data_IF_578580643667
#
_entry.id   IF_578580643667
#
_cell.length_a   1.000
_cell.length_b   1.000
_cell.length_c   1.000
_cell.angle_alpha   90.00
_cell.angle_beta   90.00
_cell.angle_gamma   90.00
#
_symmetry.space_group_name_H-M   'P 1'
#
loop_
_entity.id
_entity.type
_entity.pdbx_description
1 polymer ?
#
# COMPACT_ATOMS: atom_id res chain seq x y z
N UNK A 1 -1.65 -13.02 34.66
CA UNK A 1 -3.30 -13.65 33.82
C UNK A 1 -3.23 -13.77 32.23
N UNK A 2 -2.59 -14.20 31.94
CA UNK A 2 -2.60 -14.56 30.25
C UNK A 2 -4.00 -14.68 29.62
N UNK A 3 -5.21 -14.07 29.35
CA UNK A 3 -6.48 -14.70 28.39
C UNK A 3 -6.16 -14.32 27.48
N UNK A 4 -5.79 -15.80 26.63
CA UNK A 4 -6.13 -15.94 24.95
C UNK A 4 -6.78 -16.33 24.73
N UNK A 5 -8.58 -15.65 23.72
CA UNK A 5 -9.29 -16.03 23.19
C UNK A 5 -9.59 -15.78 21.92
N UNK A 6 -9.40 -16.57 21.20
CA UNK A 6 -9.49 -16.81 19.44
C UNK A 6 -10.97 -16.17 19.59
N UNK A 7 -11.19 -15.18 18.70
CA UNK A 7 -12.27 -15.16 17.87
C UNK A 7 -12.23 -15.42 16.57
N UNK A 8 -13.15 -16.51 16.30
CA UNK A 8 -13.46 -17.30 14.95
C UNK A 8 -14.80 -16.82 14.73
N UNK A 9 -14.44 -15.71 13.16
CA UNK A 9 -15.20 -14.84 12.92
C UNK A 9 -16.89 -15.62 12.11
N UNK A 10 -18.44 -14.99 12.37
CA UNK A 10 -19.11 -15.89 11.93
C UNK A 10 -19.86 -14.70 11.22
N UNK A 11 -20.33 -14.77 10.60
CA UNK A 11 -20.59 -13.37 9.96
C UNK A 11 -22.06 -12.31 10.61
N UNK A 12 -22.11 -10.98 10.66
CA UNK A 12 -23.24 -10.47 11.61
C UNK A 12 -23.06 -9.02 10.26
N UNK A 13 -24.56 -8.78 10.44
CA UNK A 13 -25.13 -7.82 9.63
C UNK A 13 -24.58 -6.81 8.97
N UNK A 14 -24.95 -6.34 8.16
CA UNK A 14 -24.77 -5.13 6.72
C UNK A 14 -25.20 -3.61 7.62
N UNK A 15 -23.91 -3.10 7.60
CA UNK A 15 -24.59 -1.78 7.36
C UNK A 15 -24.77 -1.17 6.10
N UNK A 16 -25.17 -0.39 5.56
CA UNK A 16 -25.96 0.34 4.24
C UNK A 16 -24.64 1.97 4.44
N UNK A 17 -23.13 1.85 4.08
CA UNK A 17 -22.77 3.53 3.27
C UNK A 17 -23.48 3.66 2.05
N UNK A 18 -23.01 4.78 2.19
CA UNK A 18 -23.44 5.51 0.69
C UNK A 18 -22.10 5.74 -0.17
N UNK A 19 -21.43 5.13 -0.87
CA UNK A 19 -20.76 5.25 -1.56
C UNK A 19 -20.17 6.47 -2.64
N UNK A 20 -18.88 7.08 -2.52
CA UNK A 20 -18.87 7.81 -3.30
C UNK A 20 -18.41 7.86 -4.69
N UNK A 21 -18.88 8.48 -5.45
CA UNK A 21 -19.59 8.03 -7.31
C UNK A 21 -18.95 6.84 -7.89
N UNK A 22 -19.49 6.18 -8.20
CA UNK A 22 -19.14 4.85 -8.60
C UNK A 22 -18.23 5.26 -10.09
N UNK A 23 -16.84 4.63 -10.29
CA UNK A 23 -16.44 4.84 -11.45
C UNK A 23 -17.35 3.99 -12.89
N UNK A 24 -17.52 5.27 -13.90
CA UNK A 24 -18.27 4.39 -15.26
C UNK A 24 -17.31 3.00 -14.97
N UNK A 25 -18.64 1.58 -15.81
CA UNK A 25 -18.29 0.55 -16.40
C UNK A 25 -17.39 0.60 -17.12
N UNK A 26 -16.22 0.08 -16.98
CA UNK A 26 -15.34 -0.28 -18.36
C UNK A 26 -16.14 -0.65 -19.55
N UNK A 27 -16.00 -0.17 -20.76
CA UNK A 27 -16.76 -0.64 -22.26
C UNK A 27 -15.49 -1.36 -22.83
N UNK A 28 -15.46 -2.65 -22.74
CA UNK A 28 -14.98 -3.61 -23.58
C UNK A 28 -15.57 -3.39 -24.73
N UNK A 29 -14.75 -2.81 -25.75
CA UNK A 29 -15.19 -2.53 -27.26
C UNK A 29 -15.15 -4.61 -28.03
N UNK A 30 -15.97 -5.28 -27.73
CA UNK A 30 -16.48 -6.64 -28.04
C UNK A 30 -16.74 -6.35 -29.87
N UNK A 31 -15.65 -6.39 -30.67
CA UNK A 31 -15.90 -6.17 -32.11
C UNK A 31 -16.86 -8.02 -32.22
N UNK A 32 -17.79 -8.08 -33.15
CA UNK A 32 -18.61 -8.60 -32.95
C UNK A 32 -18.19 -9.64 -34.55
N UNK A 33 -17.94 -10.91 -34.86
CA UNK A 33 -18.47 -11.39 -35.40
C UNK A 33 -19.71 -12.33 -36.02
N UNK A 34 -20.67 -11.64 -37.01
CA UNK A 34 -22.14 -12.77 -37.49
C UNK A 34 -21.85 -13.87 -37.99
N UNK A 35 -22.08 -14.89 -37.58
CA UNK A 35 -22.51 -16.42 -38.34
C UNK A 35 -23.58 -16.80 -38.29
N UNK A 36 -24.69 -16.86 -39.52
CA UNK A 36 -26.31 -17.75 -38.73
C UNK A 36 -25.93 -18.81 -39.05
N UNK A 37 -27.16 -19.59 -38.24
CA UNK A 37 -27.27 -21.08 -38.23
C UNK A 37 -28.00 -21.65 -38.85
N UNK A 38 -28.22 -23.16 -39.47
CA UNK A 38 -28.94 -23.60 -40.04
C UNK A 38 -29.73 -24.60 -39.16
N UNK A 39 -30.93 -24.41 -39.18
CA UNK A 39 -31.89 -25.29 -38.41
C UNK A 39 -32.29 -26.39 -38.98
N UNK A 40 -32.19 -27.34 -37.96
CA UNK A 40 -33.33 -28.64 -38.18
C UNK A 40 -32.73 -29.90 -38.36
N UNK A 41 -32.88 -31.18 -37.58
CA UNK A 41 -33.99 -31.98 -36.98
C UNK A 41 -33.19 -33.39 -36.58
N UNK A 42 -34.05 -34.04 -35.71
CA UNK A 42 -34.00 -35.29 -35.14
C UNK A 42 -34.28 -36.38 -35.80
N UNK A 43 -33.70 -37.46 -35.94
CA UNK A 43 -33.70 -39.07 -35.71
C UNK A 43 -32.81 -39.88 -35.57
N UNK A 44 -32.33 -40.67 -34.74
CA UNK A 44 -32.41 -42.36 -34.98
C UNK A 44 -31.14 -43.40 -33.91
N UNK A 45 -31.46 -43.82 -33.00
CA UNK A 45 -30.59 -44.57 -32.03
C UNK A 45 -30.01 -45.27 -33.08
N UNK A 46 -28.55 -45.88 -33.10
CA UNK A 46 -27.82 -47.06 -33.15
C UNK A 46 -26.98 -47.07 -32.25
N UNK A 47 -26.81 -48.36 -31.39
CA UNK A 47 -25.64 -48.90 -29.95
C UNK A 47 -25.21 -49.86 -31.07
N UNK A 48 -23.37 -49.78 -30.68
CA UNK A 48 -22.67 -50.20 -31.23
C UNK A 48 -21.74 -49.84 -30.03
N UNK A 49 -20.69 -51.38 -30.17
CA UNK A 49 -19.78 -51.69 -28.84
C UNK A 49 -18.72 -50.95 -28.96
N UNK A 50 -17.86 -50.79 -28.03
CA UNK A 50 -16.46 -50.14 -27.70
C UNK A 50 -15.58 -50.49 -28.59
N UNK A 51 -13.99 -50.18 -28.73
CA UNK A 51 -13.24 -50.65 -29.53
C UNK A 51 -12.06 -49.49 -29.38
N UNK A 52 -10.91 -49.90 -28.44
CA UNK A 52 -9.71 -49.64 -28.42
C UNK A 52 -8.60 -48.19 -28.90
N UNK A 53 -8.05 -48.05 -27.36
CA UNK A 53 -6.91 -47.42 -27.18
C UNK A 53 -5.89 -48.12 -27.81
N UNK A 54 -5.60 -46.81 -28.96
CA UNK A 54 -4.01 -47.02 -29.18
C UNK A 54 -2.76 -46.22 -28.21
N UNK A 55 -1.76 -46.84 -27.46
CA UNK A 55 -0.25 -46.28 -27.10
C UNK A 55 0.37 -47.57 -26.89
N UNK A 56 1.36 -47.69 -26.91
CA UNK A 56 2.58 -46.89 -27.24
C UNK A 56 3.35 -47.46 -29.15
N UNK A 57 4.05 -46.40 -29.46
CA UNK A 57 5.90 -46.76 -29.59
C UNK A 57 6.40 -45.68 -29.64
N UNK A 58 7.97 -46.10 -29.26
CA UNK A 58 9.06 -45.21 -29.17
C UNK A 58 9.97 -45.02 -30.67
N UNK A 59 10.86 -44.12 -31.07
CA UNK A 59 11.56 -43.85 -31.87
C UNK A 59 12.93 -43.29 -31.14
N UNK A 60 14.08 -44.65 -31.70
CA UNK A 60 14.91 -44.04 -31.08
C UNK A 60 15.93 -43.02 -32.42
N UNK A 61 16.72 -42.49 -31.44
CA UNK A 61 18.22 -42.72 -31.48
C UNK A 61 18.82 -42.06 -32.83
N UNK A 62 19.55 -41.13 -32.87
CA UNK A 62 20.40 -40.70 -33.60
C UNK A 62 21.31 -39.13 -32.76
N UNK A 63 22.77 -39.87 -32.70
CA UNK A 63 23.71 -38.63 -32.37
C UNK A 63 24.31 -38.67 -33.41
N UNK A 64 25.54 -37.46 -32.89
CA UNK A 64 25.47 -36.98 -33.73
C UNK A 64 26.47 -36.65 -34.82
N UNK A 65 26.84 -35.46 -35.81
CA UNK A 65 27.63 -35.51 -36.60
C UNK A 65 28.40 -33.94 -36.70
N UNK A 66 29.80 -33.51 -36.68
CA UNK A 66 30.19 -32.74 -36.38
C UNK A 66 31.11 -32.11 -37.86
N UNK A 67 31.32 -30.85 -37.57
CA UNK A 67 32.15 -29.83 -38.25
C UNK A 67 32.19 -29.97 -40.02
N UNK A 68 33.24 -28.23 -40.44
CA UNK A 68 33.87 -27.54 -39.88
C UNK A 68 33.12 -26.19 -40.23
N UNK A 69 33.85 -25.23 -39.03
CA UNK A 69 33.96 -23.93 -39.53
C UNK A 69 34.23 -23.19 -40.84
N UNK A 70 33.74 -21.86 -41.61
CA UNK A 70 34.69 -20.78 -41.78
C UNK A 70 34.49 -19.94 -40.96
N UNK A 71 35.94 -18.91 -40.79
CA UNK A 71 36.14 -17.86 -40.31
C UNK A 71 36.15 -16.51 -41.63
N UNK A 72 34.84 -15.90 -41.28
CA UNK A 72 35.55 -14.83 -42.51
C UNK A 72 35.19 -13.27 -41.38
N UNK A 73 36.69 -12.87 -40.92
CA UNK A 73 35.94 -11.52 -40.99
C UNK A 73 35.68 -10.22 -41.57
N UNK A 74 34.96 -9.39 -41.18
CA UNK A 74 34.68 -8.17 -42.18
C UNK A 74 34.31 -7.36 -41.09
N UNK A 75 35.62 -6.05 -41.00
CA UNK A 75 35.76 -5.02 -40.44
C UNK A 75 34.60 -3.88 -41.12
N UNK A 76 34.32 -3.46 -40.25
CA UNK A 76 33.39 -2.31 -40.70
C UNK A 76 34.01 -0.69 -40.11
N UNK A 77 34.14 0.35 -41.00
CA UNK A 77 35.39 1.28 -40.84
C UNK A 77 35.11 2.60 -39.90
N UNK A 78 35.85 2.36 -38.88
CA UNK A 78 36.30 4.06 -38.22
C UNK A 78 35.81 4.97 -39.16
N UNK A 79 34.70 5.55 -39.07
CA UNK A 79 34.76 7.25 -39.19
C UNK A 79 35.45 8.22 -38.41
N UNK A 80 36.33 8.80 -38.80
CA UNK A 80 36.83 10.41 -38.61
C UNK A 80 36.06 11.21 -38.90
N UNK A 81 35.62 12.37 -38.47
CA UNK A 81 35.45 13.49 -38.70
C UNK A 81 35.62 14.57 -37.58
N UNK A 82 36.04 15.68 -37.31
CA UNK A 82 37.27 16.79 -37.25
C UNK A 82 36.49 17.76 -35.72
N UNK A 83 37.52 18.30 -34.98
CA UNK A 83 37.49 18.99 -34.32
C UNK A 83 37.34 20.81 -34.66
N UNK A 84 36.72 21.18 -33.18
CA UNK A 84 36.57 22.67 -32.90
C UNK A 84 35.43 23.25 -33.61
N UNK A 85 34.75 24.17 -32.31
CA UNK A 85 34.54 25.38 -32.15
C UNK A 85 33.70 25.74 -30.54
N UNK A 86 34.32 25.67 -29.33
CA UNK A 86 34.52 27.58 -28.73
C UNK A 86 33.18 28.06 -28.45
N UNK A 87 33.58 28.70 -27.21
CA UNK A 87 31.71 29.65 -26.42
C UNK A 87 31.25 28.40 -25.41
N UNK A 88 31.36 28.96 -24.29
CA UNK A 88 31.35 30.06 -23.69
C UNK A 88 31.70 29.35 -22.04
N UNK A 89 32.44 29.18 -21.16
CA UNK A 89 32.60 29.12 -19.84
C UNK A 89 31.90 30.57 -19.04
N UNK A 90 31.00 30.49 -18.31
CA UNK A 90 30.52 31.04 -17.28
C UNK A 90 31.15 31.32 -16.11
N UNK A 91 31.84 31.87 -15.79
CA UNK A 91 32.83 32.59 -14.90
C UNK A 91 31.68 33.10 -13.34
N UNK A 92 31.19 32.19 -12.55
CA UNK A 92 31.57 32.10 -11.08
C UNK A 92 32.07 33.59 -10.44
N UNK A 93 31.27 34.08 -9.88
CA UNK A 93 32.05 35.17 -8.95
C UNK A 93 32.75 35.17 -8.33
N UNK A 94 33.92 35.30 -7.43
CA UNK A 94 34.32 34.82 -6.24
C UNK A 94 33.93 35.93 -5.16
N UNK A 95 33.52 35.21 -4.19
CA UNK A 95 32.77 35.65 -2.84
C UNK A 95 34.24 36.45 -2.14
N UNK A 96 33.91 37.57 -1.72
CA UNK A 96 35.01 38.61 -1.30
C UNK A 96 34.45 38.47 -0.36
N UNK A 97 35.13 38.29 1.39
CA UNK A 97 34.93 38.63 2.98
C UNK A 97 34.88 39.35 2.98
N UNK A 98 33.95 39.98 4.16
CA UNK A 98 33.90 41.40 4.29
C UNK A 98 34.01 41.39 5.68
N UNK A 99 35.39 42.25 6.07
CA UNK A 99 35.86 42.09 7.59
C UNK A 99 35.18 43.60 8.37
N UNK A 100 34.74 43.81 9.69
CA UNK A 100 34.51 44.66 10.18
C UNK A 100 34.93 45.55 10.33
N UNK A 101 34.02 46.56 11.21
CA UNK A 101 35.05 46.97 12.45
C UNK A 101 33.76 47.68 13.71
N UNK A 102 34.36 47.57 15.03
CA UNK A 102 33.88 47.92 16.23
C UNK A 102 33.33 49.09 16.70
N UNK A 103 32.85 49.61 17.33
CA UNK A 103 33.01 50.71 18.34
C UNK A 103 31.89 50.14 19.45
N UNK A 104 32.57 50.13 20.57
CA UNK A 104 33.27 50.52 22.41
C UNK A 104 32.08 51.93 22.80
N UNK A 105 31.65 51.77 23.29
CA UNK A 105 30.37 52.49 24.54
C UNK A 105 30.39 51.98 26.19
N UNK A 106 31.08 52.31 26.44
CA UNK A 106 31.02 52.61 28.09
C UNK A 106 30.32 53.61 28.21
N UNK A 107 29.12 53.88 29.03
CA UNK A 107 29.43 54.70 30.27
C UNK A 107 28.69 53.80 31.94
N UNK A 108 29.24 54.59 32.81
CA UNK A 108 28.98 53.79 33.86
C UNK A 108 27.84 54.02 34.87
N UNK A 109 27.04 53.51 36.09
CA UNK A 109 26.46 54.02 36.78
C UNK A 109 26.16 53.03 37.69
N UNK A 110 27.00 53.86 38.90
CA UNK A 110 26.66 53.23 40.01
C UNK A 110 25.76 53.24 41.36
N UNK A 111 25.15 52.20 41.64
CA UNK A 111 24.06 52.27 42.43
C UNK A 111 24.03 50.86 43.27
N UNK A 112 24.38 51.35 44.71
CA UNK A 112 24.32 50.63 45.55
C UNK A 112 23.17 49.58 45.77
N UNK A 113 24.01 48.30 46.09
CA UNK A 113 23.04 47.06 46.20
C UNK A 113 22.58 47.20 48.02
N UNK A 114 21.24 47.64 48.42
CA UNK A 114 20.61 47.52 49.57
C UNK A 114 20.64 45.82 49.54
N UNK A 115 20.90 45.31 50.04
CA UNK A 115 20.75 43.20 50.90
C UNK A 115 18.90 43.38 51.08
N UNK A 116 18.07 43.22 50.56
CA UNK A 116 16.73 42.91 50.78
C UNK A 116 17.10 41.42 50.73
N UNK A 117 16.76 41.18 52.35
CA UNK A 117 16.70 39.58 52.63
C UNK A 117 15.63 39.17 51.73
N UNK A 118 15.91 37.96 50.97
CA UNK A 118 15.15 36.93 50.13
C UNK A 118 14.59 35.80 51.11
N UNK A 119 13.01 35.81 50.78
CA UNK A 119 12.26 35.10 51.37
C UNK A 119 12.84 33.36 51.25
N UNK A 120 13.31 32.96 51.90
CA UNK A 120 13.21 31.52 51.77
C UNK A 120 12.25 30.50 51.78
N UNK A 121 12.05 29.97 50.14
CA UNK A 121 11.26 29.84 49.59
C UNK A 121 10.98 28.34 50.41
N UNK A 122 9.88 28.17 50.95
CA UNK A 122 9.07 26.56 51.79
C UNK A 122 9.67 25.53 50.60
N UNK A 123 10.24 24.82 50.87
CA UNK A 123 9.85 23.60 50.11
C UNK A 123 8.65 23.01 49.66
N UNK A 124 8.06 23.61 48.19
CA UNK A 124 6.63 22.75 47.83
C UNK A 124 7.10 21.51 47.63
N UNK A 125 6.42 20.51 48.15
CA UNK A 125 6.62 19.10 48.12
C UNK A 125 6.34 18.62 46.93
N UNK A 126 7.22 18.18 45.61
CA UNK A 126 7.42 17.82 44.62
C UNK A 126 6.48 16.61 44.43
N UNK A 127 5.17 17.09 43.76
CA UNK A 127 4.56 16.01 43.61
C UNK A 127 5.03 14.76 42.89
N UNK A 128 5.13 13.47 43.57
CA UNK A 128 5.83 12.47 42.75
C UNK A 128 4.67 11.95 41.46
N UNK A 129 5.66 12.25 40.38
CA UNK A 129 4.77 11.86 39.27
C UNK A 129 3.56 10.41 39.39
N UNK A 130 2.33 10.80 39.66
CA UNK A 130 1.47 9.74 39.39
C UNK A 130 1.64 8.85 38.61
N UNK A 131 1.72 7.46 38.35
CA UNK A 131 1.73 6.31 37.74
C UNK A 131 0.75 6.74 36.28
N UNK A 132 1.21 7.44 35.18
CA UNK A 132 0.09 7.61 33.93
C UNK A 132 -0.29 5.66 34.17
N UNK A 133 -2.19 5.82 34.23
CA UNK A 133 -2.59 4.50 33.84
C UNK A 133 -2.25 4.30 32.58
N UNK A 134 -1.48 3.10 32.69
CA UNK A 134 -1.22 2.37 31.12
C UNK A 134 -3.34 1.64 30.66
N UNK A 135 -3.38 2.91 29.50
CA UNK A 135 -4.58 2.06 29.12
C UNK A 135 -4.65 0.93 28.79
N UNK A 136 -5.47 0.27 29.84
CA UNK A 136 -6.20 -1.24 29.27
C UNK A 136 -6.80 -1.77 28.22
N UNK A 137 -5.84 -2.41 27.16
CA UNK A 137 -6.62 -2.20 26.02
C UNK A 137 -7.87 -2.51 25.71
N UNK A 138 -8.65 -1.89 25.82
CA UNK A 138 -10.53 -2.09 25.00
C UNK A 138 -10.66 -2.80 23.93
N UNK A 139 -11.56 -3.86 24.32
CA UNK A 139 -12.05 -4.58 23.14
C UNK A 139 -12.31 -4.03 21.80
N UNK A 140 -11.33 -3.66 21.37
CA UNK A 140 -11.71 -3.10 19.65
C UNK A 140 -12.19 -3.75 19.06
N UNK A 141 -13.50 -2.43 18.88
CA UNK A 141 -14.57 -3.08 17.84
C UNK A 141 -14.09 -3.03 16.21
N UNK A 142 -12.83 -3.11 15.89
CA UNK A 142 -11.78 -3.52 14.52
C UNK A 142 -12.75 -4.77 13.89
N UNK A 143 -13.14 -4.41 12.77
CA UNK A 143 -13.04 -5.74 12.09
C UNK A 143 -11.90 -6.11 10.85
N UNK A 144 -11.93 -7.02 10.48
CA UNK A 144 -10.83 -7.40 9.03
C UNK A 144 -12.50 -7.60 8.20
N UNK A 145 -12.10 -7.14 6.62
CA UNK A 145 -13.32 -7.24 5.41
C UNK A 145 -12.43 -7.87 4.17
N UNK A 146 -13.13 -8.23 3.30
CA UNK A 146 -12.60 -8.60 2.04
C UNK A 146 -10.97 -8.83 2.13
N UNK A 147 -11.11 -9.99 2.94
CA UNK A 147 -9.42 -10.97 3.13
C UNK A 147 -9.17 -11.88 2.02
N UNK A 148 -8.27 -12.14 1.19
CA UNK A 148 -7.53 -12.66 0.45
C UNK A 148 -6.12 -13.11 0.51
N UNK A 149 -6.15 -14.21 -0.07
CA UNK A 149 -4.50 -15.34 -0.12
C UNK A 149 -4.05 -15.22 -1.00
N UNK A 150 -3.09 -15.38 -1.60
CA UNK A 150 -2.43 -15.50 -2.78
C UNK A 150 -1.21 -15.48 -2.86
N UNK A 151 -0.81 -16.75 -3.15
CA UNK A 151 1.25 -16.78 -3.64
C UNK A 151 1.43 -15.79 -4.51
N UNK A 152 2.80 -14.97 -4.68
CA UNK A 152 3.96 -14.12 -4.84
C UNK A 152 4.65 -14.84 -5.63
N UNK A 153 4.75 -15.19 -6.92
CA UNK A 153 5.91 -16.08 -7.69
C UNK A 153 7.54 -15.04 -7.46
N UNK A 154 7.21 -13.82 -7.48
CA UNK A 154 8.28 -12.91 -7.73
C UNK A 154 9.38 -12.85 -6.01
N UNK A 155 8.46 -12.57 -4.71
CA UNK A 155 8.29 -12.96 -3.85
C UNK A 155 8.94 -14.06 -2.78
N UNK A 156 8.20 -15.28 -3.78
CA UNK A 156 8.24 -16.39 -2.87
C UNK A 156 7.64 -16.32 -1.26
N UNK A 157 6.54 -15.55 -1.63
CA UNK A 157 5.95 -15.64 0.06
C UNK A 157 4.22 -15.96 -0.70
N UNK A 158 3.46 -16.17 0.92
CA UNK A 158 2.24 -16.01 1.20
C UNK A 158 1.73 -14.86 1.07
N UNK A 159 1.24 -13.79 0.07
CA UNK A 159 0.66 -12.80 0.68
C UNK A 159 -0.96 -12.71 0.84
N UNK A 160 -1.06 -12.04 2.07
CA UNK A 160 -2.61 -12.12 2.85
C UNK A 160 -3.11 -10.32 2.60
N UNK A 161 -3.81 -10.21 2.11
CA UNK A 161 -4.35 -8.50 1.60
C UNK A 161 -6.04 -8.41 2.30
N UNK A 162 -6.27 -7.30 2.98
CA UNK A 162 -7.34 -7.35 3.02
C UNK A 162 -7.60 -5.30 4.01
N UNK A 163 -8.88 -5.41 4.79
CA UNK A 163 -9.29 -3.35 4.71
C UNK A 163 -9.30 -4.37 6.49
N UNK A 164 -8.63 -3.29 7.28
CA UNK A 164 -9.03 -3.12 9.08
C UNK A 164 -10.65 -2.34 8.70
N UNK A 165 -11.25 -2.36 9.36
CA UNK A 165 -12.70 -1.62 9.35
C UNK A 165 -13.04 -1.50 10.65
N UNK A 166 -13.17 0.28 10.81
CA UNK A 166 -13.33 0.93 12.27
C UNK A 166 -15.00 0.57 12.48
N UNK A 167 -15.05 0.19 13.54
CA UNK A 167 -16.51 -0.21 13.68
C UNK A 167 -17.44 0.55 15.07
N UNK A 168 -15.76 1.28 15.63
CA UNK A 168 -15.91 1.82 16.89
C UNK A 168 -16.60 3.65 16.88
N UNK A 169 -16.74 4.01 17.78
CA UNK A 169 -17.14 5.09 18.02
C UNK A 169 -16.50 6.30 17.89
N UNK A 170 -14.78 6.13 17.75
CA UNK A 170 -13.54 6.68 18.44
C UNK A 170 -12.74 6.38 17.01
N UNK A 171 -11.80 7.15 16.57
CA UNK A 171 -10.86 6.75 15.99
C UNK A 171 -9.92 5.75 16.61
N UNK A 172 -8.99 5.01 15.79
CA UNK A 172 -8.35 3.90 16.10
C UNK A 172 -6.80 4.05 15.36
N UNK A 173 -5.88 4.00 16.59
CA UNK A 173 -4.82 3.52 15.99
C UNK A 173 -4.28 2.32 15.32
N UNK A 174 -4.14 1.64 14.62
CA UNK A 174 -3.52 0.15 14.55
C UNK A 174 -2.22 -0.13 15.17
N UNK A 175 -1.84 -1.09 15.95
CA UNK A 175 -0.19 -1.33 16.65
C UNK A 175 0.18 -2.36 15.45
N UNK A 176 -0.89 -3.22 15.29
CA UNK A 176 0.13 -4.34 14.23
C UNK A 176 -1.97 -5.06 13.76
N UNK A 177 -1.53 -5.98 12.65
CA UNK A 177 -2.40 -7.51 12.29
C UNK A 177 -1.56 -8.15 12.01
N UNK A 178 -2.00 -9.12 13.16
CA UNK A 178 -1.07 -11.13 12.70
C UNK A 178 -1.83 -11.81 12.55
N UNK A 179 -1.57 -12.83 12.18
CA UNK A 179 -2.00 -14.14 11.72
C UNK A 179 -1.50 -15.34 12.34
N UNK A 180 -2.19 -16.59 12.24
CA UNK A 180 -1.35 -18.06 12.58
C UNK A 180 -2.59 -18.39 10.90
N UNK A 181 -1.28 -19.50 10.06
CA UNK A 181 -1.63 -19.82 9.05
C UNK A 181 -2.19 -21.58 8.73
N UNK A 182 -2.82 -22.13 8.40
CA UNK A 182 -3.18 -23.79 8.74
C UNK A 182 -3.50 -24.51 7.35
N UNK A 183 -2.51 -25.28 7.31
CA UNK A 183 -2.62 -26.33 6.01
C UNK A 183 -4.23 -26.99 5.90
N UNK A 184 -4.62 -27.42 4.79
CA UNK A 184 -5.44 -27.93 4.85
C UNK A 184 -6.42 -29.20 5.55
N UNK A 185 -5.40 -30.25 6.44
CA UNK A 185 -4.88 -30.80 7.56
C UNK A 185 -5.49 -30.10 8.90
N UNK A 186 -5.72 -28.93 9.20
CA UNK A 186 -5.63 -27.71 10.54
C UNK A 186 -4.25 -28.22 10.91
N UNK A 187 -2.85 -28.05 10.70
CA UNK A 187 -2.07 -28.38 11.02
C UNK A 187 -1.07 -26.66 11.39
N UNK A 188 -0.74 -26.26 12.20
CA UNK A 188 -0.26 -24.55 11.92
C UNK A 188 1.28 -24.79 11.18
N UNK A 189 0.93 -23.72 9.72
CA UNK A 189 2.06 -24.00 9.03
C UNK A 189 2.73 -22.67 8.61
N UNK A 190 2.18 -21.93 9.65
CA UNK A 190 3.05 -19.84 10.02
C UNK A 190 2.67 -19.35 11.31
N UNK A 191 3.45 -18.71 11.77
CA UNK A 191 2.30 -18.22 12.86
C UNK A 191 2.66 -16.93 12.72
N UNK A 192 2.14 -15.86 13.94
CA UNK A 192 2.54 -14.32 13.91
C UNK A 192 3.98 -14.40 13.90
N UNK A 193 4.47 -15.05 14.10
CA UNK A 193 6.16 -14.83 14.37
C UNK A 193 6.88 -14.78 12.59
N UNK A 194 6.35 -15.23 11.96
CA UNK A 194 7.05 -16.13 10.88
C UNK A 194 6.29 -14.65 9.56
N UNK A 195 5.15 -13.96 9.98
CA UNK A 195 4.29 -12.95 9.60
C UNK A 195 5.09 -11.77 9.47
N UNK A 196 5.32 -10.94 8.44
CA UNK A 196 5.79 -9.37 8.30
C UNK A 196 4.03 -8.68 8.32
N UNK A 197 3.55 -8.03 8.89
CA UNK A 197 2.45 -6.56 8.82
C UNK A 197 3.15 -5.57 7.96
N UNK A 198 2.45 -5.06 6.58
CA UNK A 198 2.42 -3.51 6.29
C UNK A 198 0.98 -3.08 6.09
N UNK A 199 1.06 -2.35 7.08
CA UNK A 199 -0.11 -0.80 7.18
C UNK A 199 0.45 0.20 5.99
N UNK A 200 -0.44 0.73 5.09
CA UNK A 200 -0.10 1.86 4.83
C UNK A 200 -0.27 3.53 5.89
N UNK A 201 -1.38 3.16 6.33
CA UNK A 201 -1.52 4.24 7.47
C UNK A 201 -2.18 3.01 8.52
N UNK A 202 -1.87 3.69 9.86
CA UNK A 202 -2.02 2.89 11.20
C UNK A 202 -3.09 3.81 11.37
N UNK A 203 -3.77 4.85 11.06
CA UNK A 203 -4.65 5.66 11.88
C UNK A 203 -6.13 5.60 11.07
N UNK A 204 -7.45 4.70 11.64
CA UNK A 204 -8.68 4.67 11.11
C UNK A 204 -9.84 5.18 11.54
N UNK A 205 -10.63 6.20 10.62
CA UNK A 205 -11.35 7.24 11.10
C UNK A 205 -12.97 6.49 11.57
N UNK A 206 -13.65 6.84 12.13
CA UNK A 206 -14.61 6.57 12.98
C UNK A 206 -15.27 5.62 11.48
N UNK A 207 -15.55 4.92 11.28
CA UNK A 207 -16.41 3.63 9.92
C UNK A 207 -15.20 3.69 9.07
N UNK A 208 -14.23 4.36 9.16
CA UNK A 208 -13.63 4.00 8.33
C UNK A 208 -12.71 3.24 8.06
N UNK A 209 -11.81 2.47 6.72
CA UNK A 209 -11.46 1.37 6.57
C UNK A 209 -9.99 2.47 5.73
N UNK A 210 -9.27 0.83 6.06
CA UNK A 210 -7.34 0.95 5.81
C UNK A 210 -6.86 -0.20 5.00
N UNK A 211 -6.41 -0.65 4.23
CA UNK A 211 -6.12 -1.79 3.65
C UNK A 211 -4.78 -2.54 4.80
N UNK A 212 -4.38 -3.49 4.67
CA UNK A 212 -3.35 -4.25 5.23
C UNK A 212 -3.13 -4.94 4.29
N UNK A 213 -1.56 -5.16 4.45
CA UNK A 213 -0.87 -6.76 4.34
C UNK A 213 0.02 -7.69 5.27
N UNK A 214 -0.55 -8.93 4.43
CA UNK A 214 0.75 -9.86 5.71
C UNK A 214 0.82 -10.36 5.06
N UNK A 215 2.62 -10.62 4.73
CA UNK A 215 3.61 -11.87 4.14
C UNK A 215 4.47 -12.67 5.07
N UNK A 216 4.25 -13.99 4.28
CA UNK A 216 5.48 -14.93 4.96
C UNK A 216 5.46 -15.90 3.74
N UNK A 217 7.45 -15.10 4.37
CA UNK A 217 8.17 -15.97 3.31
C UNK A 217 8.02 -17.45 3.34
N UNK A 218 8.34 -17.98 2.25
CA UNK A 218 8.25 -19.24 1.66
C UNK A 218 6.97 -20.01 1.59
N UNK A 219 5.89 -19.68 2.54
CA UNK A 219 4.64 -20.28 2.70
C UNK A 219 4.08 -20.13 1.17
N UNK A 220 3.66 -21.54 0.45
CA UNK A 220 3.42 -21.53 -1.02
C UNK A 220 1.80 -21.55 -0.65
N UNK A 221 1.04 -21.85 0.23
CA UNK A 221 -0.66 -21.75 0.60
C UNK A 221 -0.68 -21.88 2.06
N UNK A 222 -1.99 -21.41 2.11
CA UNK A 222 -2.22 -21.47 3.33
C UNK A 222 -4.02 -22.06 3.08
N UNK A 223 -4.88 -23.10 3.52
CA UNK A 223 -6.00 -23.64 3.58
C UNK A 223 -7.20 -22.58 4.19
N UNK A 224 -6.66 -21.91 5.24
CA UNK A 224 -7.12 -21.10 6.82
C UNK A 224 -6.28 -20.27 7.23
N UNK A 225 -6.58 -19.44 7.45
CA UNK A 225 -5.64 -18.32 8.33
C UNK A 225 -6.51 -17.92 9.65
N UNK A 226 -6.52 -17.73 10.55
CA UNK A 226 -6.83 -16.71 12.24
C UNK A 226 -5.96 -15.00 12.17
N UNK A 227 -6.84 -14.32 11.92
CA UNK A 227 -6.18 -13.12 12.17
C UNK A 227 -6.95 -11.99 13.26
N UNK A 228 -5.96 -11.56 13.82
CA UNK A 228 -6.08 -10.35 14.89
C UNK A 228 -5.54 -9.25 14.60
N UNK A 229 -6.27 -8.42 15.06
CA UNK A 229 -5.97 -6.59 15.06
C UNK A 229 -5.75 -6.64 16.93
N UNK A 230 -4.38 -5.37 16.70
CA UNK A 230 -4.39 -4.73 17.55
C UNK A 230 -4.53 -3.37 17.50
N UNK A 231 -5.09 -2.57 18.14
CA UNK A 231 -5.48 -1.20 18.64
C UNK A 231 -5.33 -0.77 20.07
N UNK A 232 -5.38 1.44 19.67
CA UNK A 232 -5.29 1.89 20.89
C UNK A 232 -6.67 2.96 19.56
N UNK A 233 -7.49 4.11 21.22
CA UNK A 233 -8.07 4.87 20.79
C UNK A 233 -6.68 5.76 20.74
N UNK A 234 -7.18 6.84 19.47
CA UNK A 234 -6.22 7.50 18.84
C UNK A 234 -6.81 8.97 19.59
N UNK A 235 -6.03 9.71 19.84
CA UNK A 235 -6.39 10.94 20.34
C UNK A 235 -5.84 12.56 19.62
N UNK A 236 -5.26 11.97 18.70
CA UNK A 236 -5.12 12.90 17.42
C UNK A 236 -5.95 12.93 16.04
N UNK A 237 -6.97 13.23 15.43
CA UNK A 237 -8.13 13.10 14.75
C UNK A 237 -7.41 13.15 13.47
N UNK A 238 -7.29 12.32 12.51
CA UNK A 238 -6.93 12.27 10.97
C UNK A 238 -8.08 12.89 10.03
N UNK A 239 -7.82 13.75 9.23
CA UNK A 239 -9.08 14.19 8.42
C UNK A 239 -9.01 13.24 7.10
N UNK A 240 -10.00 12.99 6.30
CA UNK A 240 -10.57 12.33 5.06
C UNK A 240 -10.35 13.64 4.52
N UNK A 241 -9.73 13.34 2.92
CA UNK A 241 -10.03 14.28 1.61
C UNK A 241 -10.81 13.28 0.30
N UNK A 242 -12.00 13.57 -0.03
CA UNK A 242 -12.29 12.99 -1.06
C UNK A 242 -11.19 13.12 -2.05
N UNK A 243 -10.65 12.22 -2.92
CA UNK A 243 -9.97 12.51 -4.18
C UNK A 243 -10.99 13.19 -5.45
N UNK A 244 -10.41 13.91 -5.76
CA UNK A 244 -11.03 14.46 -7.33
C UNK A 244 -10.11 13.40 -8.58
N UNK A 245 -11.07 13.92 -9.73
CA UNK A 245 -10.95 13.76 -10.93
C UNK A 245 -9.80 12.10 -10.94
N UNK A 246 -10.51 11.38 -10.64
CA UNK A 246 -10.08 10.33 -10.39
C UNK A 246 -10.28 9.03 -11.37
N UNK A 247 -9.65 8.27 -12.32
CA UNK A 247 -9.44 7.62 -13.01
C UNK A 247 -8.40 6.40 -12.98
N UNK A 248 -8.56 5.49 -13.53
CA UNK A 248 -8.17 4.59 -13.62
C UNK A 248 -7.43 3.92 -15.39
N UNK A 249 -6.43 3.17 -15.21
CA UNK A 249 -5.76 3.03 -16.52
C UNK A 249 -4.80 1.70 -16.14
N UNK A 250 -4.90 0.76 -16.91
CA UNK A 250 -3.70 -0.76 -17.24
C UNK A 250 -2.70 0.17 -18.16
N UNK A 251 -1.69 -0.10 -17.15
CA UNK A 251 -0.22 0.59 -18.09
C UNK A 251 0.68 -0.95 -17.66
N UNK A 252 1.62 -1.27 -18.69
CA UNK A 252 2.38 -2.48 -18.47
C UNK A 252 2.10 -3.51 -17.45
N UNK A 253 0.83 -4.07 -17.40
CA UNK A 253 0.27 -4.95 -16.77
C UNK A 253 -0.08 -4.80 -15.35
N UNK A 254 0.10 -3.32 -15.10
CA UNK A 254 -0.43 -2.80 -13.54
C UNK A 254 -1.45 -2.07 -13.55
N UNK A 255 -2.43 -2.05 -12.41
CA UNK A 255 -3.58 -1.24 -12.70
C UNK A 255 -2.73 -0.10 -11.83
N UNK A 256 -3.38 1.58 -12.84
CA UNK A 256 -2.82 2.11 -12.18
C UNK A 256 -4.25 3.30 -11.86
N UNK A 257 -4.33 3.84 -10.91
CA UNK A 257 -5.25 4.80 -10.48
C UNK A 257 -4.48 6.12 -9.96
N UNK A 258 -5.45 7.13 -10.60
CA UNK A 258 -4.84 8.81 -10.65
C UNK A 258 -5.97 9.76 -10.69
N UNK A 259 -5.05 10.78 -9.82
CA UNK A 259 -6.25 12.29 -9.40
C UNK A 259 -5.79 12.76 -8.44
N UNK A 260 -6.31 13.68 -7.88
CA UNK A 260 -5.68 14.60 -6.89
C UNK A 260 -6.57 14.99 -5.93
N UNK A 261 -5.68 15.49 -4.95
CA UNK A 261 -6.05 15.81 -3.73
C UNK A 261 -5.79 17.41 -3.44
N UNK A 262 -7.22 17.72 -2.71
CA UNK A 262 -7.05 18.70 -1.94
C UNK A 262 -7.03 19.08 -0.39
N UNK A 263 -6.69 19.63 -0.11
CA UNK A 263 -6.91 20.19 1.57
C UNK A 263 -7.68 21.15 1.91
N UNK A 264 -9.14 21.55 1.98
CA UNK A 264 -9.65 22.32 2.30
C UNK A 264 -9.34 23.05 3.23
N UNK A 265 -8.77 22.67 4.01
CA UNK A 265 -8.60 23.32 5.23
C UNK A 265 -7.01 24.00 5.67
N UNK A 266 -6.84 23.78 7.00
CA UNK A 266 -5.70 24.23 7.27
C UNK A 266 -4.34 23.55 7.22
N UNK A 267 -3.42 23.91 7.33
CA UNK A 267 -1.87 23.10 7.10
C UNK A 267 -2.21 21.77 7.89
N UNK A 268 -1.68 20.85 7.00
CA UNK A 268 -1.32 19.61 7.56
C UNK A 268 0.15 20.08 8.71
N UNK A 269 0.07 18.78 9.95
CA UNK A 269 0.85 18.78 11.19
C UNK A 269 1.89 17.88 10.89
N UNK A 270 1.49 16.94 9.87
CA UNK A 270 2.63 15.68 10.22
C UNK A 270 2.33 14.79 8.81
N UNK A 271 1.14 14.05 8.00
CA UNK A 271 0.95 13.38 6.81
C UNK A 271 0.02 13.53 5.85
N UNK A 272 0.43 13.27 4.27
CA UNK A 272 -0.85 12.72 3.97
C UNK A 272 0.11 11.59 2.98
N UNK A 273 -1.53 11.00 2.50
CA UNK A 273 -1.26 9.28 2.00
C UNK A 273 -2.63 9.13 1.57
N UNK A 274 -2.50 8.84 0.17
CA UNK A 274 -3.12 8.58 -0.70
C UNK A 274 -3.39 7.19 -0.82
N UNK A 275 -4.24 6.36 -1.24
CA UNK A 275 -3.94 4.78 -0.78
C UNK A 275 -5.34 4.57 -2.37
N UNK A 276 -4.98 3.95 -2.59
CA UNK A 276 -5.88 2.86 -3.92
C UNK A 276 -6.06 1.44 -3.40
N UNK A 277 -7.09 1.28 -3.46
CA UNK A 277 -7.80 -0.13 -2.71
C UNK A 277 -8.68 -0.83 -4.43
N UNK A 278 -8.11 -2.25 -4.42
CA UNK A 278 -8.38 -2.96 -6.01
C UNK A 278 -9.47 -3.92 -5.34
N UNK A 279 -10.73 -4.20 -5.77
CA UNK A 279 -11.44 -5.43 -5.86
C UNK A 279 -12.39 -6.27 -6.79
N UNK A 280 -12.70 -7.03 -5.99
CA UNK A 280 -12.89 -8.22 -6.98
C UNK A 280 -14.67 -7.92 -7.08
N UNK A 281 -15.45 -8.57 -7.72
CA UNK A 281 -16.91 -8.35 -7.92
C UNK A 281 -17.46 -9.08 -6.53
N UNK A 282 -17.18 -10.04 -5.73
CA UNK A 282 -17.72 -9.88 -4.41
C UNK A 282 -16.94 -9.19 -2.96
N UNK A 283 -16.32 -8.55 -3.60
CA UNK A 283 -15.74 -7.20 -2.67
C UNK A 283 -14.96 -7.55 -1.39
N UNK A 284 -13.83 -8.43 -2.25
CA UNK A 284 -12.55 -8.65 -1.47
C UNK A 284 -11.51 -7.94 -2.07
N UNK A 285 -10.27 -7.85 -1.36
CA UNK A 285 -9.33 -6.64 -1.70
C UNK A 285 -8.39 -7.61 -2.69
N UNK A 286 -8.20 -7.26 -4.16
CA UNK A 286 -7.09 -8.15 -4.94
C UNK A 286 -5.82 -7.29 -4.32
N UNK A 287 -5.72 -6.46 -4.77
CA UNK A 287 -4.78 -5.75 -4.10
C UNK A 287 -4.81 -4.07 -3.83
N UNK A 288 -3.68 -3.51 -3.32
CA UNK A 288 -3.63 -1.96 -2.83
C UNK A 288 -2.23 -1.25 -3.42
N UNK A 289 -2.35 0.02 -3.10
CA UNK A 289 -1.09 0.90 -3.50
C UNK A 289 -1.30 1.86 -2.79
N UNK A 290 -0.10 2.69 -2.42
CA UNK A 290 -0.03 4.23 -2.28
C UNK A 290 0.82 5.26 -2.93
N UNK A 291 0.49 6.56 -2.13
CA UNK A 291 1.02 7.50 -3.09
C UNK A 291 1.14 8.90 -1.90
N UNK A 292 2.93 9.21 -1.83
CA UNK A 292 2.42 10.46 -0.88
C UNK A 292 3.37 11.32 -1.15
N UNK A 293 2.43 12.67 -1.12
CA UNK A 293 3.60 14.04 -1.40
C UNK A 293 4.70 14.04 -0.80
N UNK A 294 6.31 14.76 -1.19
CA UNK A 294 7.64 14.92 -1.27
C UNK A 294 7.73 15.88 0.40
N UNK A 295 6.31 16.94 -0.03
CA UNK A 295 5.64 17.86 1.29
C UNK A 295 4.52 17.97 1.41
N UNK A 296 3.81 17.03 2.77
CA UNK A 296 2.56 16.93 2.60
C UNK A 296 1.82 18.15 3.18
N UNK A 297 3.10 18.91 4.36
CA UNK A 297 2.29 20.40 4.58
C UNK A 297 2.07 21.36 3.77
N UNK A 298 2.60 21.33 2.38
CA UNK A 298 2.68 22.26 1.29
C UNK A 298 1.30 22.16 0.57
N UNK A 299 0.16 21.00 0.86
CA UNK A 299 -1.06 20.66 0.17
C UNK A 299 -2.32 21.57 1.11
N UNK A 300 -2.39 22.67 0.63
CA UNK A 300 -3.32 23.49 1.30
C UNK A 300 -3.50 24.79 0.44
N UNK A 301 -4.95 25.39 0.52
CA UNK A 301 -5.11 26.37 0.04
C UNK A 301 -5.53 25.94 -1.79
N UNK A 302 -4.82 26.60 -2.60
CA UNK A 302 -4.93 25.93 -3.88
C UNK A 302 -4.12 25.24 -4.43
N UNK A 303 -2.97 24.95 -3.60
CA UNK A 303 -2.35 23.73 -3.87
C UNK A 303 -2.83 22.18 -4.05
N UNK A 304 -2.74 21.13 -4.70
CA UNK A 304 -3.08 19.95 -5.10
C UNK A 304 -1.70 19.03 -4.96
N UNK A 305 -2.62 17.69 -4.32
CA UNK A 305 -1.34 16.69 -4.65
C UNK A 305 -1.96 15.79 -5.85
N UNK A 306 -1.33 15.85 -7.06
CA UNK A 306 -1.75 14.85 -7.74
C UNK A 306 -1.09 13.39 -7.85
N UNK A 307 -1.87 12.26 -7.88
CA UNK A 307 -1.21 10.60 -7.73
C UNK A 307 -1.42 10.19 -8.97
N UNK A 308 -0.86 9.38 -8.82
CA UNK A 308 -0.21 8.07 -9.76
C UNK A 308 -0.40 6.90 -8.93
N UNK A 309 -1.29 6.03 -8.73
CA UNK A 309 -0.59 4.72 -7.74
C UNK A 309 -0.95 3.91 -8.64
N UNK A 310 0.69 2.78 -9.12
CA UNK A 310 0.23 1.53 -9.81
C UNK A 310 0.67 0.51 -9.10
N UNK A 311 -0.40 -0.36 -9.15
CA UNK A 311 -0.24 -1.42 -8.21
C UNK A 311 0.29 -2.49 -9.22
N UNK A 312 1.35 -3.46 -8.32
CA UNK A 312 1.70 -4.45 -8.98
C UNK A 312 0.96 -5.59 -9.41
N UNK A 313 1.27 -6.93 -10.14
CA UNK A 313 0.22 -7.85 -10.02
C UNK A 313 0.33 -8.41 -9.06
N UNK A 314 -1.05 -9.77 -8.55
CA UNK A 314 -1.86 -9.65 -9.02
C UNK A 314 -2.47 -8.67 -9.64
N UNK A 315 -3.28 -8.44 -11.00
CA UNK A 315 -4.72 -7.57 -10.97
C UNK A 315 -5.92 -8.17 -11.37
N UNK A 316 -6.03 -9.04 -11.40
CA UNK A 316 -6.62 -9.87 -12.20
C UNK A 316 -7.65 -10.28 -11.10
N UNK A 317 -9.18 -10.27 -12.17
CA UNK A 317 -10.70 -10.08 -11.48
C UNK A 317 -10.78 -8.37 -11.08
N UNK A 318 -10.30 -7.71 -10.65
CA UNK A 318 -10.21 -6.31 -10.79
C UNK A 318 -11.74 -5.65 -10.82
N UNK A 319 -12.79 -5.34 -10.27
CA UNK A 319 -13.95 -4.83 -11.06
C UNK A 319 -14.06 -3.20 -10.51
N UNK A 320 -13.86 -2.79 -9.34
CA UNK A 320 -14.27 -1.59 -8.65
C UNK A 320 -12.64 -1.24 -8.56
N UNK A 321 -12.16 -0.13 -8.12
CA UNK A 321 -11.19 0.40 -7.40
C UNK A 321 -12.04 1.55 -6.20
N UNK A 322 -11.23 1.88 -5.31
CA UNK A 322 -11.45 3.16 -4.62
C UNK A 322 -9.96 4.06 -4.09
N UNK A 323 -9.80 4.84 -4.25
CA UNK A 323 -9.08 6.12 -3.75
C UNK A 323 -9.55 6.72 -2.21
N UNK A 324 -8.64 6.98 -1.45
CA UNK A 324 -8.76 7.53 -0.37
C UNK A 324 -7.77 8.22 0.29
N UNK A 325 -8.02 9.87 0.56
CA UNK A 325 -7.09 10.21 1.01
C UNK A 325 -6.79 10.87 2.45
N UNK A 326 -6.32 10.44 3.42
CA UNK A 326 -6.02 10.57 4.77
C UNK A 326 -4.43 11.30 5.37
N UNK A 327 -4.76 12.36 6.20
CA UNK A 327 -4.24 13.20 6.59
C UNK A 327 -4.05 13.82 7.94
N UNK A 328 -3.12 14.68 8.10
CA UNK A 328 -2.94 14.63 9.21
C UNK A 328 -2.03 15.99 9.60
#
# INVERSE_FOLDING_TARGET
MTLTRMVSQTAAPTATWTPAATASPIEADAGAPTTPAPTGEPAAAVAVAPSATPTPQPDEGGEPTAAPSPTVATARPSETRPPATDSTATATPPFTPSATPTTNGTPAATGAATATATPTATATATATAGNTPTATPTLTTLSLAGVRGYFDETENSFRLVGEVVNNSGVEQQIITVTGDFFDSQGQLVADETAALDFLPQIFVPVGGRVPFEILVDGLQSAARWDLRVEAMESLNPIRQFPPEEVSDRIDSGRYCVRGLVRNPGERLQESLIVVAVLYDADGNVVNYGEATPSSPFSIFGARVFNFDICVSPPNDGVVRYEARALGR
#
